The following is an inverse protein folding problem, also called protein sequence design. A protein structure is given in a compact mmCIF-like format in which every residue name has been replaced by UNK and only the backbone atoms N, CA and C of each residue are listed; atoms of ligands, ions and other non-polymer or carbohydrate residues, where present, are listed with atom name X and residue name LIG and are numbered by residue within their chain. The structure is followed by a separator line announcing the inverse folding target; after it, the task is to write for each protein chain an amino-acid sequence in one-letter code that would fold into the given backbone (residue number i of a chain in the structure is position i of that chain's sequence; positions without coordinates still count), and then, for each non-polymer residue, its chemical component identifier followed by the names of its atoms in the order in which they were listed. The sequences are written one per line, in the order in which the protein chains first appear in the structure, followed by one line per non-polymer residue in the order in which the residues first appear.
data_IF_084169576568
#
_entry.id   IF_084169576568
#
_cell.length_a   1.000
_cell.length_b   1.000
_cell.length_c   1.000
_cell.angle_alpha   90.00
_cell.angle_beta   90.00
_cell.angle_gamma   90.00
#
_symmetry.space_group_name_H-M   'P 1'
#
loop_
_entity.id
_entity.type
_entity.pdbx_description
1 polymer ?
#
# COMPACT_ATOMS: atom_id res chain seq x y z
N UNK A 1 10.58 -1.36 -25.05
CA UNK A 1 9.98 0.11 -24.69
C UNK A 1 10.58 0.67 -26.02
N UNK A 2 10.11 1.35 -27.05
CA UNK A 2 10.39 2.26 -28.10
C UNK A 2 9.60 3.32 -28.22
N UNK A 3 9.86 4.66 -27.11
CA UNK A 3 9.56 5.95 -26.93
C UNK A 3 9.80 6.79 -27.92
N UNK A 4 10.62 6.85 -28.87
CA UNK A 4 10.21 7.60 -30.01
C UNK A 4 9.19 7.60 -31.41
N UNK A 5 8.96 6.40 -30.90
CA UNK A 5 7.28 6.05 -31.54
C UNK A 5 5.79 6.20 -30.57
N UNK A 6 6.17 6.69 -29.67
CA UNK A 6 5.32 7.10 -28.70
C UNK A 6 4.93 8.58 -28.71
N UNK A 7 3.62 9.36 -29.10
CA UNK A 7 3.53 10.49 -29.16
C UNK A 7 3.09 10.91 -27.88
N UNK A 8 2.91 10.17 -26.60
CA UNK A 8 2.78 10.52 -25.76
C UNK A 8 2.97 9.56 -24.26
N UNK A 9 4.02 10.15 -23.21
CA UNK A 9 4.20 9.05 -22.76
C UNK A 9 3.43 9.62 -21.41
N UNK A 10 3.55 8.90 -19.98
CA UNK A 10 2.95 9.06 -18.52
C UNK A 10 3.72 8.36 -17.69
N UNK A 11 4.57 9.18 -16.80
CA UNK A 11 5.54 8.51 -16.42
C UNK A 11 5.63 8.88 -14.50
N UNK A 12 5.10 7.61 -13.99
CA UNK A 12 5.45 8.18 -12.53
C UNK A 12 6.26 7.30 -11.91
N UNK A 13 7.28 8.07 -11.51
CA UNK A 13 8.44 7.42 -10.80
C UNK A 13 9.12 7.91 -9.55
N UNK A 14 9.76 6.67 -8.49
CA UNK A 14 9.97 7.75 -7.11
C UNK A 14 11.88 7.66 -7.52
N UNK A 15 11.88 8.23 -6.23
CA UNK A 15 13.44 8.19 -5.88
C UNK A 15 13.86 7.34 -4.97
N UNK A 16 14.73 6.25 -4.51
CA UNK A 16 15.07 5.42 -4.01
C UNK A 16 16.89 5.76 -2.90
N UNK A 17 17.15 5.96 -2.01
CA UNK A 17 17.91 6.15 -1.09
C UNK A 17 18.85 7.11 -1.45
N UNK A 18 20.01 7.21 -1.91
CA UNK A 18 20.84 8.87 -2.12
C UNK A 18 20.34 9.57 -3.44
N UNK A 19 18.89 9.28 -4.06
CA UNK A 19 18.57 10.04 -5.31
C UNK A 19 18.84 8.95 -6.28
N UNK A 20 18.44 7.65 -5.94
CA UNK A 20 18.71 6.97 -7.24
C UNK A 20 17.70 6.21 -7.97
N UNK A 21 17.86 5.86 -8.86
CA UNK A 21 16.16 5.13 -9.08
C UNK A 21 15.57 3.89 -8.98
N UNK A 22 14.33 3.67 -8.49
CA UNK A 22 14.20 1.94 -8.21
C UNK A 22 14.84 1.09 -8.99
N UNK A 23 14.84 0.04 -8.73
CA UNK A 23 15.09 -1.18 -9.30
C UNK A 23 14.78 -1.29 -10.56
N UNK A 24 13.52 -1.63 -10.86
CA UNK A 24 12.73 -1.91 -11.45
C UNK A 24 12.71 -0.64 -12.98
N UNK A 25 13.45 0.22 -12.62
CA UNK A 25 13.36 1.95 -13.40
C UNK A 25 15.13 2.46 -14.06
N UNK A 26 16.17 1.27 -13.33
CA UNK A 26 17.27 1.09 -13.24
C UNK A 26 18.20 1.19 -14.84
N UNK A 27 17.08 0.32 -15.47
CA UNK A 27 17.56 0.26 -16.90
C UNK A 27 17.13 0.82 -17.65
N UNK A 28 16.13 1.27 -17.26
CA UNK A 28 15.22 2.45 -18.36
C UNK A 28 16.12 4.08 -18.25
N UNK A 29 15.97 4.39 -16.93
CA UNK A 29 17.43 5.46 -16.70
C UNK A 29 18.76 5.66 -17.01
N UNK A 30 19.42 4.25 -17.46
CA UNK A 30 20.40 4.02 -18.10
C UNK A 30 20.03 3.97 -19.30
N UNK A 31 19.56 3.91 -20.35
CA UNK A 31 18.79 3.74 -21.69
C UNK A 31 18.84 5.25 -22.42
N UNK A 32 18.11 5.96 -21.14
CA UNK A 32 17.53 7.28 -21.58
C UNK A 32 19.11 8.51 -21.39
N UNK A 33 19.52 8.29 -20.14
CA UNK A 33 20.29 9.55 -20.17
C UNK A 33 21.89 8.54 -20.94
N UNK A 34 22.10 7.68 -21.86
CA UNK A 34 22.82 7.19 -22.99
C UNK A 34 23.17 8.51 -23.85
N UNK A 35 24.58 8.96 -23.42
CA UNK A 35 25.23 9.90 -24.26
C UNK A 35 24.99 9.96 -25.72
N UNK A 36 24.87 8.80 -26.20
CA UNK A 36 24.99 8.27 -27.95
C UNK A 36 23.43 8.83 -28.39
N UNK A 37 22.37 9.38 -27.75
CA UNK A 37 20.91 9.46 -27.90
C UNK A 37 21.45 11.41 -28.68
N UNK A 38 20.64 11.15 -29.90
CA UNK A 38 20.17 12.68 -30.66
C UNK A 38 19.46 13.12 -29.30
N UNK A 39 19.63 14.64 -29.39
CA UNK A 39 19.25 15.65 -28.83
C UNK A 39 17.49 16.01 -29.56
N UNK A 40 17.34 15.16 -30.44
CA UNK A 40 16.09 14.97 -31.55
C UNK A 40 15.31 13.74 -31.47
N UNK A 41 16.10 12.84 -30.23
CA UNK A 41 15.45 11.61 -29.89
C UNK A 41 13.57 11.17 -29.88
N UNK A 42 13.80 12.23 -28.82
CA UNK A 42 12.02 12.64 -28.79
C UNK A 42 11.39 13.73 -29.14
N UNK A 43 11.48 14.48 -30.19
CA UNK A 43 11.08 15.39 -30.42
C UNK A 43 9.88 15.73 -30.82
N UNK A 44 9.17 13.80 -31.16
CA UNK A 44 7.64 14.07 -31.85
C UNK A 44 7.23 13.34 -30.23
N UNK A 45 7.94 13.21 -29.15
CA UNK A 45 6.86 12.91 -27.93
C UNK A 45 6.51 14.31 -26.95
N UNK A 46 5.56 14.25 -26.44
CA UNK A 46 4.90 14.50 -25.54
C UNK A 46 5.00 13.75 -24.63
N UNK A 47 5.16 14.37 -22.93
CA UNK A 47 5.17 13.66 -21.86
C UNK A 47 4.46 14.36 -20.24
N UNK A 48 4.01 13.44 -20.02
CA UNK A 48 3.51 13.82 -18.11
C UNK A 48 4.43 13.09 -17.39
N UNK A 49 4.94 14.11 -16.03
CA UNK A 49 5.65 13.14 -14.99
C UNK A 49 5.28 13.50 -13.74
N UNK A 50 4.92 12.45 -13.62
CA UNK A 50 4.83 12.66 -11.69
C UNK A 50 5.95 11.85 -10.65
N UNK A 51 6.23 12.16 -10.06
CA UNK A 51 7.59 11.82 -9.17
C UNK A 51 6.75 12.19 -7.82
N UNK A 52 7.37 10.63 -7.31
CA UNK A 52 7.37 10.26 -5.90
C UNK A 52 8.38 10.33 -5.04
N UNK A 53 8.11 11.27 -4.11
CA UNK A 53 9.69 11.19 -3.63
C UNK A 53 8.80 11.56 -1.45
N UNK A 54 9.84 11.92 -1.00
CA UNK A 54 9.90 11.86 0.47
C UNK A 54 11.02 13.37 0.90
N UNK A 55 10.55 14.70 1.48
CA UNK A 55 11.25 15.66 2.05
C UNK A 55 12.55 16.09 3.13
N UNK A 56 11.92 14.34 3.63
CA UNK A 56 12.90 13.81 4.42
C UNK A 56 14.08 13.85 4.01
N UNK A 57 14.36 13.14 2.41
CA UNK A 57 15.70 13.02 2.09
C UNK A 57 16.09 13.90 1.57
N UNK A 58 17.49 14.03 1.63
CA UNK A 58 18.36 15.04 1.13
C UNK A 58 18.66 15.52 -0.47
N UNK A 59 17.83 14.66 -1.35
CA UNK A 59 17.58 14.83 -2.51
C UNK A 59 15.98 14.84 -2.63
N UNK A 60 15.09 15.20 -2.32
CA UNK A 60 13.70 15.08 -2.50
C UNK A 60 13.65 15.40 -4.04
N UNK A 61 12.97 14.10 -4.61
CA UNK A 61 12.50 14.30 -6.17
C UNK A 61 13.49 14.28 -7.34
N UNK A 62 14.72 13.68 -6.81
CA UNK A 62 16.29 14.10 -7.16
C UNK A 62 15.91 13.15 -8.60
N UNK A 63 15.15 12.02 -8.81
CA UNK A 63 15.45 11.32 -9.88
C UNK A 63 14.47 11.52 -11.06
N UNK A 64 13.12 11.97 -10.32
CA UNK A 64 11.76 12.94 -11.21
C UNK A 64 12.73 14.11 -11.83
N UNK A 65 13.54 14.61 -10.99
CA UNK A 65 13.91 16.11 -11.97
C UNK A 65 15.17 15.72 -12.70
N UNK A 66 15.54 15.05 -12.69
CA UNK A 66 16.89 14.30 -13.36
C UNK A 66 16.20 13.78 -14.59
N UNK A 67 15.48 12.87 -14.85
CA UNK A 67 14.83 12.45 -15.62
C UNK A 67 13.75 13.05 -16.72
N UNK A 68 12.92 14.57 -16.19
CA UNK A 68 12.55 15.41 -16.28
C UNK A 68 13.55 16.13 -17.96
N UNK A 69 14.45 16.74 -16.50
CA UNK A 69 15.73 17.35 -17.57
C UNK A 69 16.24 16.44 -18.87
N UNK A 70 16.02 15.34 -18.39
CA UNK A 70 16.87 14.53 -19.84
C UNK A 70 15.91 14.11 -21.05
N UNK A 71 14.97 14.01 -20.53
CA UNK A 71 13.53 14.08 -21.30
C UNK A 71 13.09 15.64 -22.13
N UNK A 72 13.65 16.38 -21.72
CA UNK A 72 13.60 17.83 -22.14
C UNK A 72 14.67 18.42 -23.37
N UNK A 73 15.90 17.42 -22.96
CA UNK A 73 17.23 17.73 -23.54
C UNK A 73 16.84 16.63 -24.72
N UNK A 74 16.43 15.55 -24.54
CA UNK A 74 16.33 14.94 -25.98
C UNK A 74 15.04 15.37 -26.69
N UNK A 75 14.06 16.58 -26.75
CA UNK A 75 13.52 17.06 -27.42
C UNK A 75 12.31 16.72 -26.94
N UNK A 76 11.85 16.09 -25.98
CA UNK A 76 10.68 15.57 -25.70
C UNK A 76 9.70 17.08 -25.20
N UNK A 77 8.45 17.39 -25.09
CA UNK A 77 7.74 18.40 -24.51
C UNK A 77 6.79 17.91 -23.25
N UNK A 78 6.63 18.98 -22.59
CA UNK A 78 5.94 18.61 -21.42
C UNK A 78 4.40 18.49 -22.00
N UNK A 79 3.45 17.52 -21.53
CA UNK A 79 1.98 17.35 -21.66
C UNK A 79 1.28 18.56 -20.81
N UNK A 80 1.79 18.34 -19.61
CA UNK A 80 1.19 19.27 -18.49
C UNK A 80 2.51 19.22 -17.81
N UNK A 81 2.38 20.44 -16.50
CA UNK A 81 3.06 20.27 -15.66
C UNK A 81 3.43 18.83 -14.90
N UNK A 82 4.62 18.48 -14.01
CA UNK A 82 4.93 17.87 -13.92
C UNK A 82 4.46 17.87 -12.00
N UNK A 83 4.38 16.74 -11.95
CA UNK A 83 3.94 16.86 -10.03
C UNK A 83 4.78 15.73 -9.24
N UNK A 84 4.91 16.63 -7.94
CA UNK A 84 6.02 16.39 -6.77
C UNK A 84 5.31 15.49 -5.87
N UNK A 85 4.61 14.26 -5.46
CA UNK A 85 3.93 14.01 -4.23
C UNK A 85 4.99 13.71 -3.31
N UNK A 86 4.92 14.01 -1.81
CA UNK A 86 5.63 13.83 -1.40
C UNK A 86 5.03 13.45 -0.02
N UNK A 87 5.82 11.80 0.00
CA UNK A 87 5.58 11.14 1.31
C UNK A 87 4.94 11.44 2.85
N UNK A 88 6.27 12.59 2.84
CA UNK A 88 6.10 13.09 4.60
C UNK A 88 4.59 13.45 4.59
N UNK A 89 3.92 14.54 3.86
CA UNK A 89 2.73 14.98 4.00
C UNK A 89 1.43 14.46 3.51
N UNK A 90 1.62 12.96 3.06
CA UNK A 90 0.54 12.67 1.94
C UNK A 90 0.69 12.49 0.83
N UNK A 91 1.28 11.48 -0.30
CA UNK A 91 1.35 11.25 -1.50
C UNK A 91 -0.24 12.07 -2.09
N UNK A 92 -1.20 11.77 -1.92
CA UNK A 92 -2.22 12.02 -2.06
C UNK A 92 -2.86 13.49 -2.60
N UNK A 93 -2.31 14.25 -2.04
CA UNK A 93 -2.23 15.76 -1.76
C UNK A 93 -1.60 16.72 -3.09
N UNK A 94 -0.80 15.69 -3.66
CA UNK A 94 -0.13 16.19 -4.95
C UNK A 94 -0.78 15.20 -6.02
N UNK A 95 -0.84 14.05 -5.70
CA UNK A 95 -1.17 12.79 -6.69
C UNK A 95 -2.78 13.23 -7.47
N UNK A 96 -3.23 13.94 -6.35
CA UNK A 96 -4.91 14.01 -7.09
C UNK A 96 -5.22 15.14 -7.93
N UNK A 97 -4.55 16.27 -7.36
CA UNK A 97 -4.74 17.67 -8.31
C UNK A 97 -3.98 17.54 -9.85
N UNK A 98 -3.03 16.57 -9.46
CA UNK A 98 -2.26 15.91 -11.00
C UNK A 98 -2.37 15.92 -11.95
N UNK A 99 -3.81 14.11 -11.10
CA UNK A 99 -4.75 13.31 -12.03
C UNK A 99 -5.76 14.30 -12.52
N UNK A 100 -6.31 15.22 -11.75
CA UNK A 100 -7.06 16.28 -12.74
C UNK A 100 -6.53 17.09 -13.61
N UNK A 101 -4.99 17.42 -13.97
CA UNK A 101 -4.75 18.00 -14.63
C UNK A 101 -4.50 17.10 -15.95
N UNK A 102 -3.68 16.03 -15.57
CA UNK A 102 -3.92 14.92 -16.74
C UNK A 102 -5.03 14.67 -17.14
N UNK A 103 -5.95 14.45 -17.14
CA UNK A 103 -7.60 13.75 -17.38
C UNK A 103 -8.33 14.98 -17.95
N UNK A 104 -8.04 16.15 -17.30
CA UNK A 104 -8.67 17.65 -18.46
C UNK A 104 -7.59 17.44 -19.68
N UNK A 105 -6.60 17.42 -19.84
CA UNK A 105 -5.34 17.61 -20.88
C UNK A 105 -5.84 16.60 -21.44
N UNK A 106 -5.45 14.87 -21.18
CA UNK A 106 -6.01 13.85 -22.07
C UNK A 106 -7.27 13.66 -22.99
N UNK A 107 -8.30 14.54 -22.09
CA UNK A 107 -9.51 14.63 -22.64
C UNK A 107 -9.56 15.33 -24.04
N UNK A 108 -8.74 16.75 -24.05
CA UNK A 108 -8.60 17.83 -24.51
C UNK A 108 -8.16 17.36 -26.18
N UNK A 109 -6.94 16.68 -25.79
CA UNK A 109 -5.82 16.03 -26.71
C UNK A 109 -6.65 14.75 -27.67
N UNK A 110 -7.35 13.78 -27.32
CA UNK A 110 -8.55 12.65 -27.54
C UNK A 110 -9.61 12.89 -27.82
N UNK A 111 -10.28 14.35 -27.37
CA UNK A 111 -11.39 14.18 -27.97
C UNK A 111 -12.35 13.33 -27.72
N UNK A 112 -11.81 13.16 -25.74
CA UNK A 112 -12.81 12.31 -25.11
C UNK A 112 -14.11 13.19 -24.88
N UNK A 113 -15.26 12.54 -25.10
CA UNK A 113 -16.54 12.97 -24.38
C UNK A 113 -16.65 13.22 -22.66
N UNK A 114 -17.24 13.87 -22.44
CA UNK A 114 -17.14 13.65 -20.54
C UNK A 114 -18.01 12.87 -20.62
N UNK A 115 -17.76 11.19 -20.10
CA UNK A 115 -18.61 10.18 -19.63
C UNK A 115 -19.01 10.98 -18.18
N UNK A 116 -19.68 11.56 -17.93
CA UNK A 116 -20.64 11.77 -16.87
C UNK A 116 -20.22 10.90 -15.79
N UNK A 117 -19.27 9.19 -15.97
CA UNK A 117 -19.38 8.36 -15.14
C UNK A 117 -17.94 8.57 -14.52
N UNK A 118 -16.94 9.44 -14.73
CA UNK A 118 -15.62 9.56 -13.63
C UNK A 118 -15.98 9.78 -12.74
N UNK A 119 -16.94 10.76 -12.27
CA UNK A 119 -17.10 10.55 -10.73
C UNK A 119 -18.48 10.13 -10.82
N UNK A 120 -19.26 9.56 -10.15
CA UNK A 120 -20.77 9.17 -9.82
C UNK A 120 -20.99 10.63 -9.01
N UNK A 121 -21.75 11.97 -9.18
CA UNK A 121 -22.71 12.67 -8.60
C UNK A 121 -23.91 11.52 -7.53
N UNK A 122 -23.16 11.15 -6.23
CA UNK A 122 -23.84 10.10 -5.29
C UNK A 122 -24.74 11.45 -5.09
N UNK A 123 -26.16 11.46 -4.52
CA UNK A 123 -27.14 12.20 -4.15
C UNK A 123 -27.69 11.07 -2.86
N UNK A 124 -26.81 10.76 -1.92
CA UNK A 124 -27.02 10.31 -1.03
C UNK A 124 -28.11 10.81 0.31
N UNK A 125 -29.48 10.37 0.59
CA UNK A 125 -30.33 11.08 1.43
C UNK A 125 -29.38 11.57 2.82
N UNK A 126 -30.06 13.03 2.42
CA UNK A 126 -29.80 13.85 3.70
C UNK A 126 -30.32 12.99 4.90
N UNK A 127 -29.25 12.72 5.90
CA UNK A 127 -29.72 11.88 7.16
C UNK A 127 -28.88 13.23 8.48
N UNK A 128 -30.47 13.44 8.77
CA UNK A 128 -30.00 14.02 9.97
C UNK A 128 -30.16 13.93 11.37
N UNK A 129 -28.70 13.40 11.90
CA UNK A 129 -28.50 12.86 13.18
C UNK A 129 -28.17 13.59 14.19
N UNK A 130 -29.27 13.53 15.48
CA UNK A 130 -28.96 14.71 16.45
C UNK A 130 -27.63 14.01 17.04
N UNK A 131 -27.18 15.38 17.73
CA UNK A 131 -25.97 15.51 18.50
C UNK A 131 -26.10 14.12 19.81
N UNK A 132 -25.14 13.57 19.44
CA UNK A 132 -24.40 12.58 20.97
C UNK A 132 -22.98 13.71 21.69
N UNK A 133 -23.31 14.43 22.60
CA UNK A 133 -22.80 15.47 22.95
C UNK A 133 -22.09 14.35 24.41
N UNK A 134 -20.97 15.38 24.25
CA UNK A 134 -19.78 15.04 25.64
C UNK A 134 -19.58 13.42 26.43
N UNK A 135 -18.13 13.60 26.12
CA UNK A 135 -17.28 13.76 27.45
C UNK A 135 -15.68 13.38 27.15
N UNK A 136 -15.21 14.04 27.69
CA UNK A 136 -13.80 13.71 28.08
C UNK A 136 -13.45 12.89 29.33
N UNK A 137 -13.29 11.33 28.85
CA UNK A 137 -12.77 10.50 30.29
C UNK A 137 -10.89 10.19 30.16
N UNK A 138 -10.04 11.36 30.83
CA UNK A 138 -9.42 11.00 31.32
C UNK A 138 -9.23 10.04 32.74
N UNK A 139 -8.93 8.82 32.25
CA UNK A 139 -8.99 7.92 33.12
C UNK A 139 -7.61 6.81 33.22
N UNK A 140 -6.61 6.91 32.90
CA UNK A 140 -5.85 5.79 33.35
C UNK A 140 -5.16 5.63 34.62
N UNK A 141 -5.75 4.74 35.57
CA UNK A 141 -5.29 4.40 36.62
C UNK A 141 -4.28 3.60 36.69
N UNK A 142 -2.90 3.89 37.05
CA UNK A 142 -1.84 3.00 36.84
C UNK A 142 -2.24 2.09 38.34
N UNK A 143 -1.78 0.85 37.47
CA UNK A 143 -1.59 -0.16 38.89
C UNK A 143 0.19 -0.46 38.73
N UNK A 144 0.38 -0.44 39.76
CA UNK A 144 1.96 -0.73 40.53
C UNK A 144 2.15 -2.02 40.75
N UNK A 145 2.56 -2.84 40.15
CA UNK A 145 2.85 -4.34 40.29
C UNK A 145 4.77 -4.14 40.32
N UNK A 146 5.25 -4.23 41.33
CA UNK A 146 6.51 -4.45 42.19
C UNK A 146 7.18 -5.18 41.32
N UNK A 147 8.31 -4.85 40.87
CA UNK A 147 9.48 -5.52 39.61
C UNK A 147 10.53 -5.24 40.37
N UNK A 148 10.64 -6.43 41.26
CA UNK A 148 12.23 -6.80 41.92
C UNK A 148 12.95 -7.35 40.96
N UNK A 149 13.91 -7.83 40.44
CA UNK A 149 15.33 -8.50 40.13
C UNK A 149 15.30 -8.85 39.24
N UNK A 150 15.19 -8.38 37.62
CA UNK A 150 15.93 -9.20 36.38
C UNK A 150 16.47 -8.86 35.76
N UNK A 151 17.75 -8.05 35.65
CA UNK A 151 18.28 -7.48 34.96
C UNK A 151 19.01 -8.24 34.29
N UNK A 152 19.52 -7.83 33.19
CA UNK A 152 20.19 -9.22 32.02
C UNK A 152 19.61 -10.63 31.85
N UNK A 153 18.47 -10.68 31.81
CA UNK A 153 18.78 -11.85 31.04
C UNK A 153 17.77 -11.94 29.02
N UNK A 154 18.87 -11.96 28.35
CA UNK A 154 17.92 -12.41 26.64
C UNK A 154 17.38 -13.18 27.12
N UNK A 155 15.77 -12.73 26.85
CA UNK A 155 14.87 -13.75 26.56
C UNK A 155 14.18 -13.19 24.92
N UNK A 156 14.43 -14.81 24.87
CA UNK A 156 14.24 -15.30 23.62
C UNK A 156 12.75 -14.78 22.62
N UNK A 157 11.93 -14.54 23.56
CA UNK A 157 10.75 -13.55 23.05
C UNK A 157 9.94 -12.27 23.30
N UNK A 158 9.86 -11.94 21.95
CA UNK A 158 9.04 -10.71 22.16
C UNK A 158 7.55 -10.90 22.87
N UNK A 159 7.08 -10.54 24.05
CA UNK A 159 5.96 -10.36 23.89
C UNK A 159 5.32 -9.40 23.46
N UNK A 160 4.63 -9.03 22.44
CA UNK A 160 3.95 -8.26 22.15
C UNK A 160 2.43 -7.95 22.59
N UNK A 161 2.28 -6.96 23.35
CA UNK A 161 0.88 -6.97 24.09
C UNK A 161 -0.26 -7.03 22.92
N UNK A 162 -1.08 -8.33 23.65
CA UNK A 162 -2.63 -8.15 22.70
C UNK A 162 -3.51 -7.30 22.11
N UNK A 163 -3.01 -7.10 20.76
CA UNK A 163 -3.88 -6.15 20.02
C UNK A 163 -5.40 -6.02 20.40
N UNK A 164 -5.87 -4.86 20.93
CA UNK A 164 -7.20 -4.87 21.46
C UNK A 164 -8.05 -4.44 20.05
N UNK A 165 -8.51 -6.09 19.69
CA UNK A 165 -9.44 -5.57 19.09
C UNK A 165 -10.99 -4.60 18.84
N UNK A 166 -10.81 -4.00 17.89
CA UNK A 166 -12.41 -3.16 17.95
C UNK A 166 -13.46 -3.91 18.37
N UNK A 167 -14.72 -3.22 19.42
CA UNK A 167 -15.83 -3.80 19.88
C UNK A 167 -16.37 -3.80 18.02
N UNK A 168 -17.94 -4.28 17.81
CA UNK A 168 -18.89 -3.94 17.24
C UNK A 168 -19.27 -2.78 17.15
N UNK A 169 -18.79 -1.85 17.46
CA UNK A 169 -19.44 0.16 17.21
C UNK A 169 -18.96 0.13 16.26
N UNK A 170 -19.60 1.23 15.58
CA UNK A 170 -19.17 1.82 14.29
C UNK A 170 -17.82 2.15 14.76
N UNK A 171 -16.97 2.72 13.99
CA UNK A 171 -15.74 3.22 13.91
C UNK A 171 -15.44 4.51 13.21
N UNK A 172 -16.34 4.46 12.33
CA UNK A 172 -16.41 5.58 10.75
C UNK A 172 -17.68 6.56 11.49
N UNK A 173 -17.50 7.20 12.47
CA UNK A 173 -18.83 7.84 12.74
C UNK A 173 -18.73 9.43 12.96
N UNK A 174 -17.41 10.15 12.75
CA UNK A 174 -16.89 11.21 13.03
C UNK A 174 -16.49 11.69 11.80
N UNK A 175 -16.84 12.69 11.30
CA UNK A 175 -16.66 13.44 10.15
C UNK A 175 -16.89 15.60 10.33
N UNK A 176 -16.61 16.47 9.32
CA UNK A 176 -17.27 17.67 9.34
C UNK A 176 -18.81 17.77 8.65
N UNK A 177 -19.37 18.79 9.66
CA UNK A 177 -20.83 19.60 9.01
C UNK A 177 -19.95 19.70 7.65
N UNK A 178 -19.27 20.71 7.03
CA UNK A 178 -18.89 20.97 6.06
C UNK A 178 -18.96 19.99 4.67
N UNK A 179 -18.28 18.87 5.12
CA UNK A 179 -18.61 17.86 3.74
C UNK A 179 -19.71 16.96 4.13
N UNK A 180 -19.97 16.80 5.16
CA UNK A 180 -21.65 15.96 5.71
C UNK A 180 -22.16 16.73 4.91
N UNK A 181 -23.03 17.93 4.90
CA UNK A 181 -23.63 19.08 4.78
C UNK A 181 -23.68 18.94 2.87
N UNK A 182 -22.98 18.59 2.20
CA UNK A 182 -22.39 18.67 0.73
C UNK A 182 -23.80 17.61 0.02
N UNK A 183 -24.27 17.89 -0.89
CA UNK A 183 -25.06 16.77 -1.48
C UNK A 183 -24.52 16.24 -2.37
N UNK A 184 -23.62 16.91 -3.33
CA UNK A 184 -22.65 16.73 -4.21
C UNK A 184 -21.58 15.99 -4.14
N UNK A 185 -20.95 14.91 -3.57
CA UNK A 185 -19.87 14.97 -3.64
C UNK A 185 -19.00 14.21 -5.25
N UNK A 186 -17.81 14.37 -5.24
CA UNK A 186 -17.42 14.24 -6.56
C UNK A 186 -16.60 12.47 -5.90
N UNK A 187 -17.23 11.18 -6.54
CA UNK A 187 -16.60 10.05 -5.66
C UNK A 187 -16.07 9.64 -7.23
N UNK A 188 -14.57 8.87 -6.90
CA UNK A 188 -14.05 7.95 -7.82
C UNK A 188 -15.25 6.75 -8.42
N UNK A 189 -15.36 6.18 -9.69
CA UNK A 189 -15.86 5.09 -10.06
C UNK A 189 -15.06 3.82 -9.03
N UNK A 190 -15.96 3.24 -8.65
CA UNK A 190 -15.54 1.84 -8.18
C UNK A 190 -14.56 1.03 -8.44
N UNK A 191 -13.39 0.14 -8.34
CA UNK A 191 -12.36 -0.65 -9.38
C UNK A 191 -13.62 -2.02 -9.39
N UNK A 192 -13.04 -2.21 -10.78
CA UNK A 192 -13.83 -3.11 -11.45
C UNK A 192 -13.45 -4.42 -10.95
N UNK A 193 -14.41 -5.66 -10.37
CA UNK A 193 -14.03 -6.86 -10.24
C UNK A 193 -13.85 -7.41 -11.27
N UNK A 194 -12.85 -8.43 -11.19
CA UNK A 194 -11.81 -9.30 -12.35
C UNK A 194 -11.43 -10.41 -12.04
N UNK A 195 -11.62 -10.80 -10.84
CA UNK A 195 -11.04 -12.17 -10.15
C UNK A 195 -12.70 -12.59 -9.72
N UNK A 196 -12.69 -14.22 -9.61
CA UNK A 196 -13.84 -14.73 -9.10
C UNK A 196 -13.14 -15.88 -8.70
N UNK A 197 -13.89 -15.94 -7.52
CA UNK A 197 -13.45 -17.16 -6.47
C UNK A 197 -14.17 -18.12 -6.39
N UNK A 198 -14.14 -19.89 -5.95
CA UNK A 198 -14.62 -21.00 -6.03
C UNK A 198 -14.29 -21.31 -4.93
N UNK A 199 -14.94 -22.00 -3.63
CA UNK A 199 -14.78 -22.70 -2.53
C UNK A 199 -15.00 -24.06 -2.76
N UNK A 200 -14.37 -24.62 -2.52
CA UNK A 200 -14.63 -26.83 -2.30
C UNK A 200 -14.82 -27.02 -1.05
N UNK A 201 -15.14 -28.44 -0.82
CA UNK A 201 -15.53 -28.66 0.77
C UNK A 201 -13.94 -29.50 1.09
N UNK A 202 -12.95 -29.53 0.48
CA UNK A 202 -11.70 -30.12 0.36
C UNK A 202 -10.96 -29.38 1.05
N UNK A 203 -10.28 -29.44 2.23
CA UNK A 203 -9.49 -28.90 3.03
C UNK A 203 -8.22 -28.65 1.56
N UNK A 204 -7.97 -27.08 2.29
CA UNK A 204 -6.32 -27.05 1.55
C UNK A 204 -5.20 -27.66 2.31
N UNK A 205 -3.99 -27.44 1.96
CA UNK A 205 -2.93 -28.55 2.83
C UNK A 205 -1.50 -27.29 2.12
N UNK A 206 -1.28 -26.54 3.03
CA UNK A 206 -0.45 -25.60 2.82
C UNK A 206 1.22 -25.92 3.14
N UNK A 207 1.21 -27.06 3.02
CA UNK A 207 2.50 -27.59 3.77
C UNK A 207 3.82 -27.50 2.26
N UNK A 208 3.24 -27.92 0.79
CA UNK A 208 4.00 -27.97 0.04
C UNK A 208 3.96 -26.38 -0.79
N UNK A 209 3.29 -25.19 -0.09
CA UNK A 209 3.02 -23.95 -0.71
C UNK A 209 4.90 -23.25 -0.22
N UNK A 210 5.20 -23.00 -1.26
CA UNK A 210 6.78 -21.63 -1.51
C UNK A 210 5.86 -20.70 -0.85
N UNK A 211 7.04 -19.59 0.27
CA UNK A 211 6.76 -18.03 0.46
C UNK A 211 6.22 -17.55 -1.20
N UNK A 212 5.24 -16.64 -1.34
CA UNK A 212 5.08 -15.77 -2.38
C UNK A 212 4.68 -16.87 -3.69
N UNK A 213 4.20 -18.14 -3.55
CA UNK A 213 4.44 -18.81 -4.67
C UNK A 213 5.23 -19.07 -5.36
N UNK A 214 6.75 -18.74 -5.03
CA UNK A 214 8.05 -19.37 -5.38
C UNK A 214 8.20 -18.16 -6.39
N UNK A 215 7.29 -16.30 -6.32
CA UNK A 215 7.83 -15.45 -6.66
C UNK A 215 8.69 -15.09 -5.92
N UNK A 216 9.44 -13.94 -6.49
CA UNK A 216 10.34 -13.07 -6.23
C UNK A 216 9.89 -11.97 -4.65
N UNK A 217 10.34 -12.11 -4.18
CA UNK A 217 9.85 -10.56 -2.57
C UNK A 217 11.00 -9.21 -3.95
N UNK A 218 9.71 -8.09 -3.83
CA UNK A 218 10.37 -6.98 -4.34
C UNK A 218 11.94 -6.67 -3.99
N UNK A 219 12.76 -6.04 -4.45
CA UNK A 219 14.21 -5.54 -3.77
C UNK A 219 15.07 -7.17 -2.92
N UNK A 220 14.45 -8.14 -3.20
CA UNK A 220 15.55 -9.28 -2.85
C UNK A 220 16.50 -9.79 -3.49
N UNK A 221 17.84 -10.10 -3.11
CA UNK A 221 18.79 -11.08 -3.67
C UNK A 221 19.19 -12.11 -3.13
N UNK A 222 18.96 -13.07 -3.81
CA UNK A 222 18.71 -14.27 -3.74
C UNK A 222 17.29 -14.88 -2.83
N UNK A 223 17.50 -16.32 -2.07
CA UNK A 223 16.53 -16.85 -1.58
C UNK A 223 16.63 -16.34 -0.54
N UNK A 224 14.93 -16.59 0.59
CA UNK A 224 14.93 -16.43 1.72
C UNK A 224 15.87 -17.93 2.54
N UNK A 225 16.11 -17.31 3.57
CA UNK A 225 17.65 -17.91 4.77
C UNK A 225 16.59 -18.08 5.82
N UNK A 226 16.23 -19.01 6.62
CA UNK A 226 16.11 -19.70 7.74
C UNK A 226 16.33 -18.69 8.78
N UNK A 227 16.33 -17.80 10.00
CA UNK A 227 17.12 -17.40 11.12
C UNK A 227 15.97 -17.79 12.63
N UNK A 228 17.36 -17.51 13.28
CA UNK A 228 16.47 -18.42 14.73
C UNK A 228 16.77 -17.06 15.44
N UNK A 229 15.52 -16.53 16.18
CA UNK A 229 15.58 -15.41 17.58
C UNK A 229 16.47 -15.82 18.36
N UNK A 230 17.58 -15.78 18.84
CA UNK A 230 18.40 -16.60 19.96
C UNK A 230 18.11 -15.61 21.42
N UNK A 231 18.01 -14.22 21.08
CA UNK A 231 17.79 -13.30 22.02
C UNK A 231 17.56 -11.98 21.73
N UNK A 232 16.68 -11.37 22.51
CA UNK A 232 15.72 -10.07 22.86
C UNK A 232 16.25 -9.21 23.60
N UNK A 233 16.98 -8.24 23.36
CA UNK A 233 17.47 -7.00 24.75
C UNK A 233 16.64 -5.72 24.50
N UNK A 234 16.17 -5.23 25.78
CA UNK A 234 15.42 -3.93 25.55
C UNK A 234 16.86 -2.79 25.79
N UNK A 235 16.57 -2.15 25.04
CA UNK A 235 18.66 -0.65 24.67
C UNK A 235 18.09 0.69 25.24
N UNK A 236 16.87 0.52 25.23
CA UNK A 236 16.09 2.23 26.04
C UNK A 236 16.09 1.37 27.30
N UNK A 237 16.18 2.97 28.01
CA UNK A 237 16.54 2.73 29.59
C UNK A 237 14.72 2.99 29.55
N UNK A 238 13.74 2.44 30.52
CA UNK A 238 12.45 2.11 30.73
C UNK A 238 12.39 3.71 31.06
N UNK A 239 11.28 3.93 30.78
CA UNK A 239 10.11 5.14 31.55
C UNK A 239 11.00 6.43 30.77
N UNK A 240 12.21 6.30 30.03
CA UNK A 240 12.89 7.61 29.44
C UNK A 240 12.20 7.91 27.79
N UNK A 241 12.06 6.71 27.32
CA UNK A 241 11.77 6.68 25.51
C UNK A 241 10.31 6.33 25.46
N UNK A 242 9.59 7.68 24.55
CA UNK A 242 8.42 7.46 24.09
C UNK A 242 8.33 5.88 23.15
N UNK A 243 8.86 5.61 23.00
CA UNK A 243 8.75 3.93 22.07
C UNK A 243 10.04 3.39 22.73
N UNK A 244 10.15 1.74 23.16
CA UNK A 244 11.21 0.74 23.59
C UNK A 244 11.81 1.04 22.10
N UNK A 245 13.26 0.47 22.25
CA UNK A 245 14.26 0.16 21.41
C UNK A 245 14.60 -1.02 21.72
N UNK A 246 14.66 -2.00 20.50
CA UNK A 246 15.05 -3.56 20.97
C UNK A 246 16.49 -4.04 20.06
N UNK A 247 16.95 -4.66 20.64
CA UNK A 247 18.25 -5.28 19.55
C UNK A 247 17.82 -6.90 19.52
N UNK A 248 17.72 -7.50 18.56
CA UNK A 248 17.41 -8.93 18.39
C UNK A 248 18.86 -9.86 17.62
N UNK A 249 18.92 -10.85 18.59
CA UNK A 249 20.00 -11.43 18.04
C UNK A 249 19.41 -12.28 17.36
N UNK A 250 20.25 -12.79 15.72
CA UNK A 250 20.15 -13.90 15.16
C UNK A 250 21.01 -14.86 14.83
N UNK A 251 20.51 -15.95 14.74
CA UNK A 251 21.34 -17.05 14.49
C UNK A 251 20.89 -17.57 12.88
N UNK A 252 21.79 -18.04 12.21
CA UNK A 252 21.80 -18.38 10.70
C UNK A 252 22.34 -20.10 11.22
N UNK A 253 21.29 -21.05 9.97
CA UNK A 253 21.79 -22.38 10.34
C UNK A 253 22.95 -22.36 9.61
N UNK A 254 24.14 -23.04 9.80
CA UNK A 254 25.07 -23.67 9.20
C UNK A 254 25.19 -24.90 7.72
N UNK A 255 24.04 -23.88 7.15
CA UNK A 255 24.12 -24.81 5.62
C UNK A 255 24.48 -23.78 4.46
N UNK A 256 24.84 -24.71 3.51
CA UNK A 256 25.60 -23.77 2.25
C UNK A 256 24.56 -22.48 1.63
N UNK A 257 23.59 -22.24 2.10
CA UNK A 257 22.63 -21.36 1.62
C UNK A 257 23.00 -20.04 2.28
N UNK A 258 23.11 -20.31 4.00
CA UNK A 258 23.42 -19.04 4.57
C UNK A 258 24.65 -18.49 5.05
N UNK A 259 25.69 -19.83 4.19
CA UNK A 259 27.00 -19.20 4.37
C UNK A 259 27.81 -18.56 3.11
N UNK A 260 26.63 -19.16 2.24
CA UNK A 260 26.93 -18.19 1.12
C UNK A 260 26.26 -16.76 0.98
N UNK A 261 25.28 -16.49 1.80
CA UNK A 261 24.61 -15.10 1.52
C UNK A 261 25.63 -14.43 3.03
N UNK A 262 26.25 -15.02 3.45
CA UNK A 262 27.09 -14.10 4.97
C UNK A 262 28.34 -13.47 3.98
N UNK A 263 28.97 -14.96 2.86
CA UNK A 263 29.77 -14.23 2.20
C UNK A 263 29.87 -13.35 0.79
N UNK A 264 28.49 -13.09 0.81
CA UNK A 264 28.38 -11.99 -0.12
C UNK A 264 28.13 -11.25 0.14
N UNK A 265 27.07 -11.03 2.04
CA UNK A 265 27.05 -9.52 2.75
C UNK A 265 28.21 -8.80 2.96
N UNK A 266 27.96 -7.44 2.93
CA UNK A 266 29.10 -6.29 3.16
C UNK A 266 28.23 -5.47 4.38
N UNK A 267 29.08 -4.69 5.05
CA UNK A 267 28.33 -4.32 6.38
C UNK A 267 28.03 -2.66 5.81
N UNK A 268 26.48 -2.71 5.85
CA UNK A 268 25.88 -1.62 5.53
C UNK A 268 24.81 -2.01 4.48
N UNK A 269 24.77 -3.13 4.04
CA UNK A 269 23.45 -4.28 3.60
C UNK A 269 22.70 -4.37 4.42
N UNK A 270 21.05 -4.70 3.89
CA UNK A 270 19.91 -4.25 4.26
C UNK A 270 19.43 -6.15 4.17
N UNK A 271 18.62 -6.63 5.48
CA UNK A 271 17.86 -7.56 5.39
C UNK A 271 16.50 -7.42 5.59
N UNK A 272 15.61 -7.94 4.80
CA UNK A 272 14.14 -7.95 4.44
C UNK A 272 13.71 -9.28 5.73
N UNK A 273 12.86 -9.17 6.57
CA UNK A 273 12.24 -9.84 7.38
C UNK A 273 10.57 -9.84 6.43
N UNK A 274 10.44 -11.53 6.62
CA UNK A 274 9.24 -12.01 5.98
C UNK A 274 8.35 -12.67 7.28
N UNK A 275 7.36 -11.92 7.71
CA UNK A 275 6.82 -12.71 8.32
C UNK A 275 5.03 -12.46 8.15
N UNK A 276 4.90 -13.80 8.35
CA UNK A 276 3.05 -14.47 8.19
C UNK A 276 2.35 -13.15 9.19
N UNK A 277 1.21 -12.66 8.79
CA UNK A 277 -0.24 -11.84 9.61
C UNK A 277 -0.75 -12.83 11.16
N UNK A 278 -0.26 -12.04 11.92
CA UNK A 278 -0.57 -12.88 12.90
C UNK A 278 -2.13 -13.87 13.32
N UNK A 279 -2.16 -15.17 13.54
CA UNK A 279 -3.17 -15.66 13.76
C UNK A 279 -4.78 -14.63 13.98
N UNK A 280 -4.25 -14.38 15.32
CA UNK A 280 -5.86 -13.72 15.83
C UNK A 280 -6.42 -12.39 15.00
N UNK A 281 -5.41 -11.94 14.34
CA UNK A 281 -5.83 -10.54 13.48
C UNK A 281 -6.42 -11.37 12.14
N UNK A 282 -5.69 -12.45 11.37
CA UNK A 282 -6.52 -13.45 10.28
C UNK A 282 -7.76 -13.93 10.80
N UNK A 283 -7.76 -14.19 11.86
CA UNK A 283 -9.49 -14.90 12.37
C UNK A 283 -10.24 -13.77 12.77
N UNK A 284 -9.96 -12.64 13.71
CA UNK A 284 -11.00 -11.36 13.58
C UNK A 284 -11.41 -11.27 12.26
N UNK A 285 -10.62 -11.03 10.83
CA UNK A 285 -11.33 -10.61 9.89
C UNK A 285 -12.14 -11.69 9.30
N UNK A 286 -11.68 -12.97 9.55
CA UNK A 286 -12.24 -13.98 8.84
C UNK A 286 -13.44 -13.86 9.48
N UNK A 287 -13.84 -14.02 10.96
CA UNK A 287 -15.19 -13.50 11.64
C UNK A 287 -15.68 -12.57 11.71
N UNK A 288 -15.22 -11.54 11.22
CA UNK A 288 -15.94 -10.38 10.77
C UNK A 288 -16.85 -10.66 9.32
N UNK A 289 -16.28 -11.23 8.38
CA UNK A 289 -16.19 -11.52 6.97
C UNK A 289 -17.41 -12.81 7.19
N UNK A 290 -17.44 -13.43 8.27
CA UNK A 290 -18.13 -15.00 8.27
C UNK A 290 -17.50 -15.59 6.99
N UNK A 291 -16.46 -15.79 6.96
CA UNK A 291 -15.86 -16.71 6.22
C UNK A 291 -15.03 -17.89 6.95
N UNK A 292 -15.14 -18.01 8.28
CA UNK A 292 -14.47 -18.49 9.18
C UNK A 292 -14.53 -20.43 8.77
N UNK A 293 -16.10 -20.78 8.61
CA UNK A 293 -16.42 -21.93 8.14
C UNK A 293 -15.77 -22.73 6.90
N UNK A 294 -15.13 -21.58 6.23
CA UNK A 294 -14.85 -21.83 4.94
C UNK A 294 -13.70 -21.56 4.75
N UNK A 295 -13.20 -21.15 5.63
CA UNK A 295 -11.82 -20.56 5.81
C UNK A 295 -10.38 -21.31 5.02
N UNK A 296 -10.59 -22.55 5.57
CA UNK A 296 -9.10 -23.84 5.37
C UNK A 296 -10.23 -24.46 4.17
N UNK A 297 -10.86 -24.08 2.78
CA UNK A 297 -11.51 -25.16 2.16
C UNK A 297 -10.74 -24.47 1.09
N UNK A 298 -10.29 -25.95 0.58
CA UNK A 298 -9.46 -25.08 -0.92
C UNK A 298 -10.63 -24.74 -2.04
N UNK A 299 -9.60 -23.33 -2.14
CA UNK A 299 -10.33 -22.43 -3.24
C UNK A 299 -9.76 -21.96 -4.47
N UNK A 300 -10.45 -21.84 -5.36
CA UNK A 300 -9.97 -21.42 -7.08
C UNK A 300 -9.92 -20.33 -7.01
N UNK A 301 -8.94 -19.25 -8.02
CA UNK A 301 -9.18 -17.74 -8.36
C UNK A 301 -9.06 -18.39 -9.60
N UNK A 302 -9.81 -17.71 -10.33
CA UNK A 302 -9.59 -17.15 -11.96
C UNK A 302 -10.36 -15.98 -12.68
N UNK A 303 -9.64 -15.33 -13.46
CA UNK A 303 -10.23 -14.07 -14.10
C UNK A 303 -11.81 -14.69 -14.28
N UNK A 304 -12.39 -13.35 -14.29
CA UNK A 304 -14.12 -13.26 -14.11
C UNK A 304 -13.96 -12.76 -15.88
N UNK A 305 -14.78 -13.98 -16.76
CA UNK A 305 -14.97 -14.30 -18.17
C UNK A 305 -15.74 -12.99 -18.87
N UNK A 306 -16.28 -12.24 -17.64
CA UNK A 306 -16.80 -11.00 -18.16
C UNK A 306 -16.30 -9.41 -17.83
N UNK A 307 -15.05 -10.23 -17.48
CA UNK A 307 -14.13 -8.13 -17.01
C UNK A 307 -13.91 -7.82 -18.34
N UNK A 308 -14.01 -6.26 -18.14
CA UNK A 308 -13.27 -5.52 -19.07
C UNK A 308 -12.01 -4.73 -18.41
N UNK A 309 -11.15 -6.16 -17.63
CA UNK A 309 -9.84 -5.08 -17.56
C UNK A 309 -9.07 -5.49 -18.33
N UNK A 310 -8.13 -4.97 -18.96
CA UNK A 310 -7.16 -5.60 -19.54
C UNK A 310 -5.91 -5.83 -19.08
N UNK A 311 -5.45 -6.96 -19.39
CA UNK A 311 -4.21 -8.31 -18.98
C UNK A 311 -4.75 -8.51 -17.24
N UNK A 312 -5.91 -8.71 -17.09
CA UNK A 312 -6.16 -9.31 -15.66
C UNK A 312 -5.37 -10.71 -15.66
N UNK A 313 -5.26 -10.89 -14.30
CA UNK A 313 -4.53 -12.11 -14.08
C UNK A 313 -4.75 -12.15 -12.49
N UNK A 314 -5.00 -13.41 -12.52
CA UNK A 314 -4.67 -14.00 -10.87
C UNK A 314 -3.18 -13.69 -10.38
N UNK A 315 -2.75 -12.68 -9.00
CA UNK A 315 -1.48 -12.88 -9.15
C UNK A 315 -0.96 -14.02 -8.59
N UNK A 316 0.52 -14.01 -9.21
CA UNK A 316 1.14 -15.26 -9.45
C UNK A 316 1.54 -15.72 -8.14
N UNK A 317 1.80 -14.47 -6.88
CA UNK A 317 2.23 -14.83 -5.52
C UNK A 317 1.10 -15.74 -4.83
N UNK A 318 -0.20 -15.75 -5.14
CA UNK A 318 -1.44 -16.56 -4.78
C UNK A 318 -1.42 -17.62 -5.52
N UNK A 319 -0.97 -19.01 -4.58
CA UNK A 319 -1.19 -20.08 -4.86
C UNK A 319 -2.26 -20.58 -5.55
N UNK A 320 -2.55 -21.81 -6.74
CA UNK A 320 -4.30 -21.89 -7.37
C UNK A 320 -4.07 -23.09 -7.35
N UNK A 321 -4.79 -24.29 -6.70
CA UNK A 321 -5.41 -23.87 -5.66
C UNK A 321 -5.12 -22.87 -3.77
N UNK A 322 -5.70 -22.23 -3.68
CA UNK A 322 -5.29 -22.05 -1.96
C UNK A 322 -6.09 -21.90 -1.06
N UNK A 323 -6.39 -21.54 0.54
CA UNK A 323 -7.03 -21.20 1.21
C UNK A 323 -7.68 -19.86 1.31
N UNK A 324 -9.09 -18.74 2.14
CA UNK A 324 -8.87 -17.65 1.77
C UNK A 324 -8.43 -17.33 3.49
N UNK A 325 -7.70 -18.28 4.63
CA UNK A 325 -6.92 -18.42 5.78
C UNK A 325 -5.73 -18.44 5.21
N UNK A 326 -4.88 -18.50 4.23
CA UNK A 326 -3.52 -18.51 3.56
C UNK A 326 -3.59 -17.63 3.00
N UNK A 327 -4.40 -16.76 2.23
CA UNK A 327 -4.31 -15.66 1.62
C UNK A 327 -4.12 -14.82 2.24
N UNK A 328 -4.87 -14.36 3.50
CA UNK A 328 -4.76 -13.36 4.39
C UNK A 328 -3.42 -13.42 5.32
N UNK A 329 -3.11 -15.22 5.62
CA UNK A 329 -1.95 -15.35 6.54
C UNK A 329 -0.82 -14.44 5.94
N UNK A 330 -0.45 -15.09 4.38
CA UNK A 330 0.80 -15.28 4.06
C UNK A 330 0.26 -13.71 2.23
N UNK A 331 -0.19 -13.56 1.90
CA UNK A 331 -0.03 -13.24 0.34
C UNK A 331 -0.74 -11.50 0.38
N UNK A 332 -1.90 -10.97 1.86
CA UNK A 332 -2.40 -9.94 1.99
C UNK A 332 -1.63 -9.16 2.75
N UNK A 333 -1.54 -7.79 2.75
CA UNK A 333 -1.38 -6.28 3.90
C UNK A 333 -2.30 -6.09 4.66
N UNK A 334 -2.47 -6.86 5.90
CA UNK A 334 -3.52 -6.53 6.35
C UNK A 334 -3.84 -5.53 7.65
N UNK A 335 -2.54 -4.60 7.74
CA UNK A 335 -2.27 -3.73 8.84
C UNK A 335 -1.98 -2.18 7.62
N UNK A 336 -1.81 -2.52 6.91
CA UNK A 336 -1.87 -0.75 6.37
C UNK A 336 -3.05 -0.01 6.36
N UNK A 337 -3.06 1.20 6.57
CA UNK A 337 -3.97 1.83 6.54
C UNK A 337 -4.79 1.86 5.35
N UNK A 338 -6.44 1.82 5.51
CA UNK A 338 -6.52 1.11 3.81
C UNK A 338 -6.79 2.43 2.97
N UNK A 339 -6.72 2.31 1.81
CA UNK A 339 -6.15 3.47 0.92
C UNK A 339 -7.69 3.79 0.20
N UNK A 340 -7.83 5.11 -0.31
CA UNK A 340 -9.44 5.61 -0.78
C UNK A 340 -9.75 4.40 -1.92
N UNK A 341 -9.67 3.84 -3.28
CA UNK A 341 -9.38 3.34 -3.70
C UNK A 341 -10.19 1.76 -2.69
N UNK A 342 -9.61 1.30 -1.88
CA UNK A 342 -10.18 0.29 -0.84
C UNK A 342 -11.57 0.33 -0.21
N UNK A 343 -11.15 1.45 0.05
CA UNK A 343 -12.68 2.38 0.87
C UNK A 343 -13.74 2.10 -0.19
N UNK A 344 -13.40 2.72 -1.54
CA UNK A 344 -14.29 2.88 -2.63
C UNK A 344 -15.03 1.57 -2.99
N UNK A 345 -14.52 0.28 -2.87
CA UNK A 345 -14.88 -0.83 -3.06
C UNK A 345 -15.71 -1.03 -1.79
N UNK A 346 -15.12 -1.05 -0.71
CA UNK A 346 -16.27 -0.99 0.14
C UNK A 346 -17.58 -0.39 0.79
N UNK A 347 -17.48 0.48 0.19
CA UNK A 347 -19.21 1.57 -0.09
C UNK A 347 -20.38 0.59 -0.64
N UNK A 348 -19.94 0.38 -1.81
CA UNK A 348 -20.71 -1.15 -2.28
C UNK A 348 -21.43 -1.78 -1.84
N UNK A 349 -20.45 -2.44 -0.69
CA UNK A 349 -21.01 -3.48 0.20
C UNK A 349 -21.42 -3.14 1.64
N UNK A 350 -21.15 -1.58 2.15
CA UNK A 350 -22.01 -1.24 3.04
C UNK A 350 -23.36 -0.85 2.94
N UNK A 351 -24.17 -1.61 3.96
CA UNK A 351 -25.18 -1.29 4.32
C UNK A 351 -26.39 -0.25 5.31
N UNK A 352 -25.41 0.33 5.82
CA UNK A 352 -25.46 1.13 6.93
C UNK A 352 -25.58 2.79 6.14
N UNK A 353 -26.33 3.23 5.99
CA UNK A 353 -26.63 4.56 4.62
C UNK A 353 -25.56 5.63 5.80
N UNK A 354 -25.56 5.68 6.97
CA UNK A 354 -24.67 6.90 7.97
C UNK A 354 -22.90 6.28 7.32
N UNK A 355 -22.71 4.98 7.43
CA UNK A 355 -21.01 4.82 7.19
C UNK A 355 -21.03 4.41 5.66
N UNK A 356 -22.03 4.23 5.40
CA UNK A 356 -21.91 4.24 3.40
C UNK A 356 -21.17 5.99 3.28
N UNK A 357 -22.32 6.95 3.35
CA UNK A 357 -22.02 7.90 3.26
C UNK A 357 -20.50 8.41 3.83
N UNK A 358 -20.53 7.97 4.96
CA UNK A 358 -18.74 8.91 5.49
C UNK A 358 -17.75 7.97 4.58
N UNK A 359 -17.85 6.65 3.97
CA UNK A 359 -16.95 6.23 3.38
C UNK A 359 -16.91 6.71 1.80
N UNK A 360 -17.93 6.75 0.54
CA UNK A 360 -18.13 7.99 0.39
C UNK A 360 -17.54 9.47 0.40
N UNK A 361 -17.57 10.25 1.72
CA UNK A 361 -16.73 11.64 1.82
C UNK A 361 -15.65 10.95 1.90
N UNK A 362 -15.15 10.12 2.43
CA UNK A 362 -13.57 9.94 2.47
C UNK A 362 -12.54 9.73 1.69
N UNK A 363 -13.85 8.79 0.27
CA UNK A 363 -13.54 8.68 -1.38
C UNK A 363 -13.42 10.05 -1.99
N UNK A 364 -14.33 11.05 -1.73
CA UNK A 364 -14.61 12.28 -2.20
C UNK A 364 -13.56 13.27 -2.78
N UNK A 365 -13.17 13.86 -4.25
CA UNK A 365 -12.15 14.75 -3.91
C UNK A 365 -12.64 15.84 -2.68
N UNK A 366 -13.79 15.89 -1.98
CA UNK A 366 -13.70 17.15 -1.11
C UNK A 366 -13.31 16.85 -0.01
N UNK A 367 -13.56 15.05 0.52
CA UNK A 367 -12.84 14.74 1.62
C UNK A 367 -11.50 14.53 1.83
N UNK A 368 -10.57 14.53 1.01
CA UNK A 368 -9.17 14.19 0.82
C UNK A 368 -8.64 14.47 2.01
N UNK A 369 -8.70 15.93 2.46
CA UNK A 369 -8.34 16.24 3.75
C UNK A 369 -8.18 16.20 4.78
N UNK A 370 -9.82 15.52 4.99
CA UNK A 370 -9.89 14.09 6.42
C UNK A 370 -10.05 13.04 6.18
N UNK A 371 -9.53 12.65 4.81
CA UNK A 371 -8.81 11.56 4.90
C UNK A 371 -7.14 11.21 5.25
N UNK A 372 -6.75 12.14 5.01
CA UNK A 372 -5.18 12.58 5.27
C UNK A 372 -4.98 12.90 6.56
N UNK A 373 -5.79 13.28 7.71
CA UNK A 373 -6.12 13.29 8.50
C UNK A 373 -6.33 12.49 10.03
N UNK A 374 -7.42 11.06 9.40
CA UNK A 374 -8.08 10.57 10.16
C UNK A 374 -6.99 9.04 10.01
#
# INVERSE_FOLDING_TARGET
YNLQEETLIVIVISSTGDGDPPDNAHKFMKKIHDKSLDTNFLSNTQFALLGLGDSNYSTFQGVPKKLEKRLLQLGAKKFIESGGADDQIGLELAVEPWLDCLYNALRLRFHLKLVEDEFQSVIPKSINISHLNMADQSNQQESKTNADETRNKMIPFLDIEPLKFPDDEPSLVRGSDSIRNQENLRVPISAQNFLVSSVTHELFDSSSCQWQNGERFPGMHGEPIEAKVVGTLEISAEGIAHKPKREIHLELDRDEKSEKILNEYDAGDSFYFIFPNPKREVEFILDRLKLSVVADQKCHLSVDSNTAKRNAAVPKYIPNPCSLRYIFTYCLDIRRAPGRPLLRVLVEHTTNETEKRRLLELCSAEGVQEFTSY
#
